data_IF_158080508563
#
_entry.id   IF_158080508563
#
_cell.length_a   1.000
_cell.length_b   1.000
_cell.length_c   1.000
_cell.angle_alpha   90.00
_cell.angle_beta   90.00
_cell.angle_gamma   90.00
#
_symmetry.space_group_name_H-M   'P 1'
#
loop_
_entity.id
_entity.type
_entity.pdbx_description
1 polymer ?
#
# COMPACT_ATOMS: atom_id res chain seq x y z
N UNK A 1 18.71 31.59 -2.05
CA UNK A 1 18.65 30.12 -2.49
C UNK A 1 18.56 29.58 -3.73
N UNK A 2 20.07 28.92 -4.19
CA UNK A 2 20.29 27.88 -5.68
C UNK A 2 20.51 26.88 -5.42
N UNK A 3 20.44 26.40 -6.42
CA UNK A 3 21.08 24.76 -6.68
C UNK A 3 22.09 24.73 -8.12
N UNK A 4 23.10 23.72 -7.72
CA UNK A 4 23.65 23.74 -9.18
C UNK A 4 23.88 22.12 -9.28
N UNK A 5 23.95 21.88 -10.68
CA UNK A 5 23.65 20.15 -11.19
C UNK A 5 24.14 20.36 -12.77
N UNK A 6 25.68 20.54 -12.95
CA UNK A 6 26.23 20.24 -14.05
C UNK A 6 26.24 19.29 -14.68
N UNK A 7 25.76 17.95 -14.36
CA UNK A 7 25.61 16.81 -14.89
C UNK A 7 24.55 16.28 -14.87
N UNK A 8 23.01 16.85 -15.51
CA UNK A 8 21.87 16.69 -15.40
C UNK A 8 21.38 15.88 -16.95
N UNK A 9 21.82 14.29 -17.25
CA UNK A 9 21.27 13.79 -18.52
C UNK A 9 19.91 13.26 -18.60
N UNK A 10 18.84 14.22 -19.03
CA UNK A 10 17.66 14.25 -19.39
C UNK A 10 17.31 14.14 -20.98
N UNK A 11 16.24 13.61 -21.20
CA UNK A 11 15.69 13.62 -22.31
C UNK A 11 14.17 13.58 -22.51
N UNK A 12 13.53 13.71 -24.03
CA UNK A 12 12.13 14.29 -23.87
C UNK A 12 11.66 12.81 -24.76
N UNK A 13 12.23 11.97 -25.60
CA UNK A 13 12.21 11.69 -26.72
C UNK A 13 13.14 10.12 -26.66
N UNK A 14 12.92 8.97 -26.87
CA UNK A 14 13.54 8.18 -27.18
C UNK A 14 13.02 6.96 -25.69
N UNK A 15 13.73 5.57 -26.04
CA UNK A 15 13.63 4.86 -24.45
C UNK A 15 13.00 4.74 -23.75
N UNK A 16 12.60 5.23 -22.86
CA UNK A 16 11.25 4.79 -21.93
C UNK A 16 10.23 5.92 -22.25
N UNK A 17 10.74 6.82 -22.64
CA UNK A 17 9.61 8.17 -23.12
C UNK A 17 8.74 8.04 -24.32
N UNK A 18 8.38 6.89 -24.94
CA UNK A 18 8.01 6.40 -25.76
C UNK A 18 6.67 5.82 -25.59
N UNK A 19 6.37 5.19 -23.73
CA UNK A 19 5.94 4.21 -23.05
C UNK A 19 4.71 5.57 -22.83
N UNK A 20 3.45 4.91 -22.76
CA UNK A 20 2.24 5.41 -22.55
C UNK A 20 2.02 6.90 -21.37
N UNK A 21 2.22 5.83 -19.97
CA UNK A 21 2.56 6.46 -18.86
C UNK A 21 3.46 8.05 -18.89
N UNK A 22 4.63 7.03 -19.04
CA UNK A 22 5.84 8.08 -19.19
C UNK A 22 5.50 9.27 -20.14
N UNK A 23 5.15 9.30 -20.93
CA UNK A 23 4.65 9.86 -22.24
C UNK A 23 3.49 10.91 -21.91
N UNK A 24 2.39 10.27 -21.09
CA UNK A 24 1.28 11.40 -20.68
C UNK A 24 1.80 12.36 -19.50
N UNK A 25 3.03 12.24 -18.61
CA UNK A 25 3.21 12.74 -17.67
C UNK A 25 4.52 14.35 -18.46
N UNK A 26 5.43 13.52 -19.67
CA UNK A 26 6.14 14.57 -20.40
C UNK A 26 4.92 15.45 -20.93
N UNK A 27 3.60 15.16 -21.22
CA UNK A 27 2.79 15.98 -22.17
C UNK A 27 1.80 17.05 -20.92
N UNK A 28 1.64 16.03 -19.69
CA UNK A 28 1.66 17.22 -18.33
C UNK A 28 2.38 18.12 -18.07
N UNK A 29 3.79 18.14 -18.47
CA UNK A 29 4.96 18.98 -18.16
C UNK A 29 4.69 19.97 -19.75
N UNK A 30 4.51 19.70 -20.70
CA UNK A 30 4.43 20.44 -22.00
C UNK A 30 5.46 20.11 -22.85
N UNK A 31 6.21 18.79 -22.35
CA UNK A 31 7.63 18.61 -22.93
C UNK A 31 7.61 17.66 -23.67
N UNK A 32 6.69 16.93 -24.16
CA UNK A 32 6.54 15.20 -24.83
C UNK A 32 7.46 15.65 -26.16
N UNK A 33 8.45 14.90 -26.21
CA UNK A 33 8.97 14.64 -27.94
C UNK A 33 10.11 15.66 -28.49
N UNK A 34 10.35 15.87 -29.03
CA UNK A 34 11.08 17.09 -30.18
C UNK A 34 9.96 18.47 -30.08
N UNK A 35 11.11 19.46 -30.03
CA UNK A 35 10.47 20.73 -30.03
C UNK A 35 10.75 21.37 -31.70
N UNK A 36 8.93 21.64 -32.17
CA UNK A 36 9.16 21.68 -33.57
C UNK A 36 9.79 22.62 -33.77
N UNK A 37 10.50 23.97 -33.44
CA UNK A 37 11.37 24.57 -33.74
C UNK A 37 12.58 24.68 -33.58
N UNK A 38 13.26 24.01 -32.56
CA UNK A 38 14.46 24.50 -31.82
C UNK A 38 15.04 23.08 -30.83
N UNK A 39 15.39 22.13 -31.46
CA UNK A 39 15.90 20.94 -31.33
C UNK A 39 16.60 20.68 -29.92
N UNK A 40 16.22 20.35 -28.70
CA UNK A 40 16.69 20.13 -27.32
C UNK A 40 15.72 20.78 -26.41
N UNK A 41 14.78 21.84 -26.96
CA UNK A 41 14.49 23.11 -25.94
C UNK A 41 13.49 22.48 -24.96
N UNK A 42 12.55 21.31 -25.65
CA UNK A 42 12.04 20.25 -24.61
C UNK A 42 12.90 19.64 -23.67
N UNK A 43 14.11 19.05 -24.06
CA UNK A 43 14.83 18.61 -22.83
C UNK A 43 15.73 19.59 -21.86
N UNK A 44 15.65 20.73 -22.48
CA UNK A 44 16.55 22.21 -21.68
C UNK A 44 15.23 22.53 -20.80
N UNK A 45 14.08 22.19 -20.98
CA UNK A 45 12.91 22.93 -20.45
C UNK A 45 12.47 22.13 -18.83
N UNK A 46 12.62 20.49 -19.70
CA UNK A 46 12.53 19.39 -18.73
C UNK A 46 13.84 19.77 -17.44
N UNK A 47 14.84 19.94 -17.81
CA UNK A 47 16.17 19.89 -16.78
C UNK A 47 15.86 21.16 -16.18
N UNK A 48 15.09 22.66 -16.62
CA UNK A 48 14.84 23.78 -15.78
C UNK A 48 13.82 22.66 -14.72
N UNK A 49 12.64 22.16 -15.12
CA UNK A 49 11.61 22.06 -14.08
C UNK A 49 12.39 20.80 -13.14
N UNK A 50 12.97 19.82 -13.12
CA UNK A 50 13.99 19.44 -12.56
C UNK A 50 14.61 20.05 -11.69
N UNK A 51 15.51 20.96 -11.65
CA UNK A 51 16.19 21.82 -10.78
C UNK A 51 15.41 22.67 -10.13
N UNK A 52 14.03 23.42 -10.58
CA UNK A 52 13.27 23.77 -9.85
C UNK A 52 12.72 23.10 -8.75
N UNK A 53 12.25 21.77 -8.73
CA UNK A 53 11.69 20.81 -8.20
C UNK A 53 12.80 20.59 -7.35
N UNK A 54 14.07 20.07 -7.61
CA UNK A 54 15.31 19.75 -6.35
C UNK A 54 15.10 20.86 -5.75
N UNK A 55 15.29 22.30 -6.13
CA UNK A 55 15.92 23.55 -5.26
C UNK A 55 14.15 23.18 -4.24
N UNK A 56 12.55 23.42 -4.50
CA UNK A 56 11.71 23.19 -3.70
C UNK A 56 11.80 21.81 -2.33
N UNK A 57 11.89 21.11 -3.19
CA UNK A 57 12.60 19.79 -1.81
C UNK A 57 13.59 20.25 -0.74
N UNK A 58 14.37 20.64 -1.57
CA UNK A 58 15.51 21.05 -0.18
C UNK A 58 15.24 22.19 0.39
N UNK A 59 14.58 23.48 -0.12
CA UNK A 59 14.00 24.22 0.50
C UNK A 59 13.04 23.83 1.66
N UNK A 60 11.95 22.75 1.37
CA UNK A 60 10.83 22.32 2.08
C UNK A 60 11.30 21.23 3.37
N UNK A 61 12.91 20.66 2.86
CA UNK A 61 13.19 19.35 3.85
C UNK A 61 13.83 20.69 4.67
N UNK A 62 14.43 21.07 3.91
CA UNK A 62 15.27 22.27 5.20
C UNK A 62 14.57 23.44 6.45
N UNK A 63 13.28 23.84 5.54
CA UNK A 63 12.27 24.17 6.40
C UNK A 63 11.77 23.09 7.59
N UNK A 64 10.95 22.06 7.54
CA UNK A 64 10.95 20.86 8.66
C UNK A 64 11.77 20.30 9.35
N UNK A 65 13.02 20.41 9.15
CA UNK A 65 14.30 20.25 9.95
C UNK A 65 14.77 21.32 10.78
N UNK A 66 14.51 22.18 10.44
CA UNK A 66 15.00 23.53 11.62
C UNK A 66 13.48 23.52 12.18
N UNK A 67 12.14 23.29 12.19
CA UNK A 67 10.72 23.85 12.48
C UNK A 67 10.69 22.36 13.56
N UNK A 68 11.47 21.61 13.14
CA UNK A 68 11.37 19.87 13.81
C UNK A 68 9.93 19.07 13.44
N UNK A 69 9.42 19.24 12.22
CA UNK A 69 8.38 19.12 11.37
C UNK A 69 8.21 17.43 10.43
N UNK A 70 9.72 17.17 10.53
CA UNK A 70 10.12 15.56 9.52
C UNK A 70 9.05 14.78 9.92
N UNK A 71 9.56 14.61 11.74
CA UNK A 71 9.07 13.35 12.18
C UNK A 71 7.79 13.15 12.19
N UNK A 72 6.80 14.37 12.31
CA UNK A 72 5.74 14.71 12.24
C UNK A 72 5.11 14.35 10.85
N UNK A 73 5.46 14.63 9.81
CA UNK A 73 5.20 14.20 8.42
C UNK A 73 5.59 13.36 8.15
N UNK A 74 6.46 12.52 8.28
CA UNK A 74 7.03 10.79 7.94
C UNK A 74 5.77 10.20 8.69
N UNK A 75 5.42 10.50 10.14
CA UNK A 75 4.60 9.09 10.85
C UNK A 75 3.13 9.81 10.52
N UNK A 76 2.65 11.26 9.40
CA UNK A 76 1.33 11.10 8.81
C UNK A 76 1.33 10.49 7.34
N UNK A 77 2.20 10.89 6.94
CA UNK A 77 2.13 10.66 5.13
C UNK A 77 2.79 9.57 4.74
N UNK A 78 3.97 9.47 5.36
CA UNK A 78 4.64 7.53 5.34
C UNK A 78 4.64 6.62 5.79
N UNK A 79 3.63 6.65 6.84
CA UNK A 79 3.11 5.26 7.68
C UNK A 79 1.85 5.15 7.49
N UNK A 80 1.34 3.97 7.55
CA UNK A 80 0.10 3.39 7.09
C UNK A 80 -0.15 3.73 8.39
N UNK A 81 -1.23 3.79 8.76
CA UNK A 81 -2.39 4.06 9.81
C UNK A 81 -2.18 2.96 10.27
N UNK A 82 -1.84 2.51 11.66
CA UNK A 82 -2.43 1.24 12.29
C UNK A 82 -3.40 0.08 11.86
N UNK A 83 -3.83 -0.58 10.87
CA UNK A 83 -4.83 -1.22 11.17
C UNK A 83 -5.84 -1.58 12.20
N UNK A 84 -7.06 -0.48 12.12
CA UNK A 84 -8.12 -0.47 13.14
C UNK A 84 -8.45 -1.64 12.45
N UNK A 85 -8.35 -3.31 13.38
CA UNK A 85 -8.68 -4.10 13.69
C UNK A 85 -10.54 -3.87 14.17
N UNK A 86 -10.90 -4.13 12.53
CA UNK A 86 -12.49 -4.12 13.17
C UNK A 86 -13.06 -5.18 13.80
N UNK A 87 -13.26 -4.87 15.53
CA UNK A 87 -13.49 -6.09 16.38
C UNK A 87 -15.34 -6.71 15.69
N UNK A 88 -14.87 -7.50 15.15
CA UNK A 88 -15.78 -8.02 14.28
C UNK A 88 -16.58 -8.55 15.87
N UNK A 89 -18.01 -8.83 15.89
CA UNK A 89 -18.69 -9.30 17.10
C UNK A 89 -18.42 -10.53 16.62
N UNK A 90 -17.75 -11.22 17.85
CA UNK A 90 -18.23 -13.10 18.01
C UNK A 90 -19.83 -13.05 17.66
N UNK A 91 -20.02 -14.07 16.59
CA UNK A 91 -21.51 -14.18 16.40
C UNK A 91 -21.98 -14.82 17.67
N UNK A 92 -23.39 -14.69 17.63
CA UNK A 92 -23.95 -14.99 18.93
C UNK A 92 -24.03 -16.76 18.97
N UNK A 93 -23.42 -17.39 20.05
CA UNK A 93 -23.06 -18.75 20.62
C UNK A 93 -24.88 -19.74 20.26
N UNK A 94 -24.93 -19.99 18.79
CA UNK A 94 -26.05 -20.57 18.97
C UNK A 94 -25.82 -22.08 19.57
N UNK A 95 -26.64 -22.10 20.69
CA UNK A 95 -27.01 -23.23 20.76
C UNK A 95 -27.60 -24.18 20.10
N UNK A 96 -27.26 -25.45 20.00
CA UNK A 96 -27.45 -26.50 19.35
C UNK A 96 -29.46 -26.92 20.00
N UNK A 97 -30.23 -26.71 19.45
CA UNK A 97 -31.86 -27.12 19.28
C UNK A 97 -31.58 -28.77 19.68
N UNK A 98 -30.83 -29.40 20.44
CA UNK A 98 -32.00 -30.74 20.51
C UNK A 98 -31.41 -31.54 21.92
N UNK A 99 -31.68 -30.18 22.90
CA UNK A 99 -31.88 -31.04 23.87
C UNK A 99 -33.44 -30.52 24.79
N UNK A 100 -34.44 -30.67 24.05
CA UNK A 100 -35.64 -30.35 24.32
C UNK A 100 -36.51 -31.45 23.95
N UNK A 101 -36.43 -32.79 24.48
CA UNK A 101 -37.66 -33.67 24.75
C UNK A 101 -37.25 -34.89 23.81
N UNK A 102 -36.66 -36.05 24.61
CA UNK A 102 -37.15 -37.54 24.34
C UNK A 102 -37.50 -38.16 25.89
N UNK A 103 -38.29 -37.61 26.54
CA UNK A 103 -38.70 -38.66 27.77
C UNK A 103 -39.29 -39.98 27.38
N UNK A 104 -38.60 -41.10 27.59
CA UNK A 104 -39.09 -42.42 27.11
C UNK A 104 -38.39 -43.62 28.36
N UNK A 105 -38.20 -44.23 29.15
CA UNK A 105 -38.03 -45.52 28.95
C UNK A 105 -37.03 -46.40 29.33
N UNK A 106 -36.05 -46.21 30.18
CA UNK A 106 -36.03 -47.30 30.87
C UNK A 106 -36.02 -48.93 29.90
N UNK A 107 -34.90 -49.99 30.12
CA UNK A 107 -34.51 -51.06 30.68
C UNK A 107 -33.88 -51.81 30.06
N UNK A 108 -32.49 -52.52 30.37
CA UNK A 108 -32.25 -53.80 30.23
C UNK A 108 -31.41 -54.15 29.00
N UNK A 109 -29.96 -54.40 28.79
CA UNK A 109 -29.75 -55.77 28.87
C UNK A 109 -28.31 -55.85 28.30
N UNK A 110 -27.26 -56.44 28.96
CA UNK A 110 -26.08 -56.62 28.47
C UNK A 110 -25.64 -57.67 27.57
N UNK A 111 -24.56 -57.32 26.45
CA UNK A 111 -24.60 -58.37 25.68
C UNK A 111 -23.77 -59.51 25.96
N UNK A 112 -23.75 -60.75 24.98
CA UNK A 112 -24.03 -62.14 25.61
C UNK A 112 -22.83 -62.58 25.55
N UNK A 113 -21.75 -61.35 24.35
CA UNK A 113 -20.45 -61.62 23.93
C UNK A 113 -19.46 -60.88 25.31
N UNK A 114 -20.12 -59.70 26.14
CA UNK A 114 -19.66 -59.26 27.32
C UNK A 114 -19.54 -60.51 28.39
N UNK A 115 -20.59 -61.28 28.40
CA UNK A 115 -20.53 -62.35 29.62
C UNK A 115 -19.06 -63.23 29.77
N UNK A 116 -18.83 -63.59 28.15
CA UNK A 116 -17.91 -64.80 28.39
C UNK A 116 -16.47 -64.23 28.78
N UNK A 117 -16.49 -63.13 28.44
CA UNK A 117 -15.11 -62.21 28.76
C UNK A 117 -14.13 -62.29 29.07
N UNK A 118 -15.20 -62.26 30.98
CA UNK A 118 -14.94 -62.03 32.29
C UNK A 118 -14.86 -62.95 32.99
N UNK A 119 -14.37 -64.57 32.00
CA UNK A 119 -14.39 -65.74 32.86
C UNK A 119 -12.92 -66.61 32.44
N UNK A 120 -11.88 -65.84 31.59
CA UNK A 120 -10.62 -65.99 31.25
C UNK A 120 -9.65 -64.85 32.05
#
# INVERSE_FOLDING_TARGET
IAVSMPSLEVGTLGGGTILEPQSAMLDLLGVRGSHPTNPGDNARRLARIIGASVLAGELSLCSALQAGHLVRAHMQHNRSAAPSRSTTPAPPAMMPASLAMTNAQDKSSKSAAAQQRSKR
#
